data_IF_951537304454
#
_entry.id   IF_951537304454
#
_cell.length_a   1.000
_cell.length_b   1.000
_cell.length_c   1.000
_cell.angle_alpha   90.00
_cell.angle_beta   90.00
_cell.angle_gamma   90.00
#
_symmetry.space_group_name_H-M   'P 1'
#
loop_
_entity.id
_entity.type
_entity.pdbx_description
1 polymer ?
#
# COMPACT_ATOMS: atom_id res chain seq x y z
N UNK A 1 19.48 -8.01 21.31
CA UNK A 1 19.50 -7.00 21.19
C UNK A 1 19.43 -6.29 19.79
N UNK A 2 18.45 -5.64 18.70
CA UNK A 2 17.66 -5.80 17.65
C UNK A 2 19.06 -4.63 16.87
N UNK A 3 19.35 -5.75 15.70
CA UNK A 3 20.61 -5.76 14.57
C UNK A 3 19.96 -4.40 13.78
N UNK A 4 18.80 -3.97 14.09
CA UNK A 4 18.51 -3.08 13.20
C UNK A 4 17.74 -1.49 13.69
N UNK A 5 18.81 -1.28 14.71
CA UNK A 5 18.86 0.75 15.12
C UNK A 5 19.03 1.16 13.97
N UNK A 6 18.59 2.27 13.45
CA UNK A 6 18.47 2.97 12.33
C UNK A 6 19.57 3.83 12.02
N UNK A 7 20.50 4.07 13.09
CA UNK A 7 21.74 4.90 12.90
C UNK A 7 22.89 3.63 12.30
N UNK A 8 22.07 2.31 12.47
CA UNK A 8 23.81 1.28 12.55
C UNK A 8 23.28 0.84 10.59
N UNK A 9 22.76 0.95 10.24
CA UNK A 9 22.33 0.72 8.79
C UNK A 9 22.45 1.28 7.68
N UNK A 10 22.42 2.88 8.36
CA UNK A 10 22.69 3.69 7.40
C UNK A 10 24.50 3.90 7.04
N UNK A 11 25.18 3.20 8.04
CA UNK A 11 26.83 2.84 8.04
C UNK A 11 27.13 1.72 7.51
N UNK A 12 26.06 1.23 7.04
CA UNK A 12 26.40 -0.51 6.34
C UNK A 12 26.53 -0.25 5.26
N UNK A 13 27.62 -0.43 4.06
CA UNK A 13 27.96 -0.11 2.20
C UNK A 13 26.69 -1.38 1.37
N UNK A 14 26.26 -1.38 0.58
CA UNK A 14 25.52 -1.93 0.05
C UNK A 14 25.01 -3.27 -0.24
N UNK A 15 26.68 -3.79 0.07
CA UNK A 15 27.23 -5.38 0.10
C UNK A 15 26.04 -5.86 1.10
N UNK A 16 26.86 -5.58 2.09
CA UNK A 16 26.38 -6.15 4.18
C UNK A 16 24.61 -6.04 4.04
N UNK A 17 24.03 -4.54 3.28
CA UNK A 17 22.66 -4.71 3.36
C UNK A 17 21.87 -5.04 2.94
N UNK A 18 22.41 -5.79 0.84
CA UNK A 18 21.59 -6.22 0.40
C UNK A 18 21.88 -7.97 1.38
N UNK A 19 23.20 -8.79 1.91
CA UNK A 19 23.19 -9.48 2.35
C UNK A 19 22.10 -10.16 3.44
N UNK A 20 22.31 -8.89 4.38
CA UNK A 20 21.29 -9.00 5.35
C UNK A 20 19.76 -9.25 5.08
N UNK A 21 19.27 -8.34 4.13
CA UNK A 21 18.46 -8.63 4.01
C UNK A 21 17.59 -9.34 3.21
N UNK A 22 18.65 -10.23 2.16
CA UNK A 22 19.11 -11.46 2.13
C UNK A 22 18.24 -12.75 2.72
N UNK A 23 19.29 -12.88 4.11
CA UNK A 23 18.77 -13.49 5.41
C UNK A 23 17.65 -13.63 5.68
N UNK A 24 17.15 -12.27 5.78
CA UNK A 24 16.04 -12.05 6.51
C UNK A 24 14.84 -12.31 5.52
N UNK A 25 14.59 -11.97 4.34
CA UNK A 25 13.74 -12.12 3.55
C UNK A 25 13.82 -14.05 3.33
N UNK A 26 14.46 -14.70 3.36
CA UNK A 26 15.00 -16.32 3.16
C UNK A 26 14.24 -16.82 4.64
N UNK A 27 14.58 -15.98 5.71
CA UNK A 27 13.40 -16.64 6.97
C UNK A 27 12.26 -15.97 6.60
N UNK A 28 11.85 -14.91 6.13
CA UNK A 28 10.24 -14.22 6.24
C UNK A 28 9.21 -15.53 5.35
N UNK A 29 10.17 -16.13 4.41
CA UNK A 29 9.69 -16.94 4.07
C UNK A 29 8.89 -18.14 4.37
N UNK A 30 9.44 -18.39 4.88
CA UNK A 30 8.78 -19.52 6.21
C UNK A 30 7.75 -18.74 7.48
N UNK A 31 7.50 -17.66 7.36
CA UNK A 31 6.67 -17.18 8.05
C UNK A 31 5.06 -16.87 7.68
N UNK A 32 4.41 -17.45 8.65
CA UNK A 32 3.11 -16.56 8.20
C UNK A 32 2.95 -15.24 7.88
N UNK A 33 1.62 -14.71 7.56
CA UNK A 33 1.72 -12.94 7.63
C UNK A 33 1.90 -12.83 9.03
N UNK A 34 1.25 -13.14 9.85
CA UNK A 34 1.10 -13.18 10.82
C UNK A 34 2.26 -12.61 12.17
N UNK A 35 3.18 -13.88 11.79
CA UNK A 35 4.57 -14.09 12.19
C UNK A 35 5.71 -13.07 11.73
N UNK A 36 5.11 -12.46 10.17
CA UNK A 36 6.14 -11.87 9.60
C UNK A 36 5.60 -10.39 10.32
N UNK A 37 4.32 -10.09 10.97
CA UNK A 37 3.99 -8.58 11.33
C UNK A 37 4.28 -8.97 12.78
N UNK A 38 4.66 -9.99 13.45
CA UNK A 38 4.87 -9.99 14.80
C UNK A 38 6.70 -9.78 15.41
N UNK A 39 6.86 -10.42 13.60
CA UNK A 39 8.86 -10.18 13.58
C UNK A 39 9.09 -9.02 13.39
N UNK A 40 8.49 -8.08 12.44
CA UNK A 40 9.16 -6.99 12.24
C UNK A 40 8.26 -6.11 13.38
N UNK A 41 7.19 -5.53 14.30
CA UNK A 41 6.88 -4.23 15.64
C UNK A 41 7.96 -5.06 16.37
N UNK A 42 8.23 -5.89 16.66
CA UNK A 42 9.51 -6.32 17.78
C UNK A 42 11.02 -6.10 17.36
N UNK A 43 11.41 -6.77 16.18
CA UNK A 43 12.96 -6.41 15.43
C UNK A 43 13.38 -5.32 14.13
N UNK A 44 12.22 -4.55 14.08
CA UNK A 44 12.76 -3.50 12.94
C UNK A 44 11.73 -2.25 14.14
N UNK A 45 12.78 -0.83 13.71
CA UNK A 45 12.59 0.55 13.99
C UNK A 45 11.12 0.10 14.33
N UNK A 46 10.61 0.98 15.71
CA UNK A 46 9.45 1.69 16.78
C UNK A 46 8.38 2.34 16.05
N UNK A 47 9.15 3.14 14.76
CA UNK A 47 7.78 4.36 14.46
C UNK A 47 7.65 3.60 13.36
N UNK A 48 6.10 2.89 13.90
CA UNK A 48 5.65 1.90 12.70
C UNK A 48 4.56 2.68 11.74
N UNK A 49 4.45 2.72 10.49
CA UNK A 49 2.62 3.24 10.01
C UNK A 49 2.77 1.89 8.95
N UNK A 50 1.39 1.96 8.47
CA UNK A 50 0.85 1.32 7.49
C UNK A 50 0.22 2.22 6.71
N UNK A 51 0.13 1.79 5.27
CA UNK A 51 -0.32 2.50 4.71
C UNK A 51 -1.65 1.60 3.93
N UNK A 52 -3.08 2.14 3.61
CA UNK A 52 -3.91 1.60 2.79
C UNK A 52 -4.63 2.44 1.89
N UNK A 53 -4.81 1.88 0.66
CA UNK A 53 -6.00 2.70 -0.35
C UNK A 53 -7.37 1.99 -0.10
N UNK A 54 -7.50 1.56 0.74
CA UNK A 54 -9.01 0.68 1.17
C UNK A 54 -9.77 0.85 0.23
N UNK A 55 -8.93 -0.34 -1.25
CA UNK A 55 -9.38 -0.70 -2.31
C UNK A 55 -9.65 -1.94 -1.62
N UNK A 56 -10.30 -3.11 -2.74
CA UNK A 56 -11.27 -4.37 -2.90
C UNK A 56 -10.48 -5.06 -1.55
N UNK A 57 -9.24 -5.42 -1.41
CA UNK A 57 -8.60 -6.08 -0.78
C UNK A 57 -7.87 -5.77 0.60
N UNK A 58 -8.06 -4.57 0.64
CA UNK A 58 -7.42 -4.02 1.82
C UNK A 58 -7.49 -4.14 3.11
N UNK A 59 -8.75 -3.93 4.01
CA UNK A 59 -9.39 -4.54 4.77
C UNK A 59 -8.19 -6.02 5.80
N UNK A 60 -8.07 -6.73 4.22
CA UNK A 60 -7.55 -8.27 4.88
C UNK A 60 -5.94 -7.56 5.94
N UNK A 61 -5.02 -6.78 5.56
CA UNK A 61 -4.06 -6.14 5.95
C UNK A 61 -4.46 -5.33 7.13
N UNK A 62 -5.36 -4.60 6.73
CA UNK A 62 -5.98 -3.53 8.41
C UNK A 62 -5.93 -4.84 9.52
N UNK A 63 -6.71 -5.53 9.01
CA UNK A 63 -7.37 -6.73 9.92
C UNK A 63 -6.13 -7.39 10.77
N UNK A 64 -5.24 -7.99 10.07
CA UNK A 64 -3.87 -8.88 10.61
C UNK A 64 -3.45 -7.94 11.31
N UNK A 65 -2.99 -6.42 10.64
CA UNK A 65 -1.94 -5.43 11.83
C UNK A 65 -2.66 -4.75 13.30
N UNK A 66 -3.96 -4.71 12.78
CA UNK A 66 -4.53 -3.80 13.97
C UNK A 66 -4.54 -4.72 14.97
N UNK A 67 -5.37 -6.21 14.99
CA UNK A 67 -5.03 -7.12 15.78
C UNK A 67 -3.58 -7.52 16.63
N UNK A 68 -2.19 -7.47 15.88
CA UNK A 68 -1.18 -7.09 16.57
C UNK A 68 -1.08 -5.61 16.97
N UNK A 69 -1.47 -4.51 16.48
CA UNK A 69 -1.13 -3.31 17.07
C UNK A 69 -2.37 -2.21 16.34
N UNK A 70 -3.33 -2.03 17.42
CA UNK A 70 -4.37 -1.59 17.07
C UNK A 70 -4.31 -0.04 16.98
N UNK A 71 -3.03 1.05 17.67
CA UNK A 71 -2.71 2.19 17.79
C UNK A 71 -1.68 2.76 16.65
N UNK A 72 -1.71 1.30 15.27
CA UNK A 72 -0.66 1.68 14.12
C UNK A 72 -1.20 3.07 13.51
N UNK A 73 -0.37 3.83 13.47
CA UNK A 73 -0.72 4.64 12.13
C UNK A 73 -0.99 4.19 10.73
N UNK A 74 -2.44 4.70 10.53
CA UNK A 74 -3.02 3.77 8.90
C UNK A 74 -2.75 5.64 7.89
N UNK A 75 -1.89 5.28 7.06
CA UNK A 75 -1.58 6.58 6.42
C UNK A 75 -2.88 6.32 5.17
N UNK A 76 -3.77 7.10 4.99
CA UNK A 76 -4.51 7.09 3.21
C UNK A 76 -4.03 8.33 2.51
N UNK A 77 -3.40 8.58 1.19
CA UNK A 77 -3.50 8.86 0.26
C UNK A 77 -4.53 9.75 -0.34
N UNK A 78 -5.24 10.71 0.08
CA UNK A 78 -6.39 11.16 -0.65
C UNK A 78 -6.12 11.73 -1.55
N UNK A 79 -6.80 11.31 -2.39
CA UNK A 79 -6.39 12.31 -3.96
C UNK A 79 -7.37 13.30 -4.47
N UNK A 80 -8.80 13.14 -3.68
CA UNK A 80 -9.46 14.01 -3.92
C UNK A 80 -10.73 13.43 -4.92
N UNK A 81 -10.48 12.25 -5.56
CA UNK A 81 -10.75 11.45 -6.99
C UNK A 81 -10.92 9.82 -6.57
N UNK A 82 -11.08 9.96 -5.36
CA UNK A 82 -11.81 8.53 -5.11
C UNK A 82 -13.21 8.02 -5.37
N UNK A 83 -13.77 7.03 -5.44
CA UNK A 83 -14.97 6.63 -5.70
C UNK A 83 -15.83 7.14 -4.24
N UNK A 84 -16.97 7.83 -4.45
CA UNK A 84 -17.99 7.76 -2.95
C UNK A 84 -17.83 6.13 -2.20
N UNK A 85 -18.25 5.28 -2.80
CA UNK A 85 -17.90 3.73 -1.93
C UNK A 85 -17.04 3.61 -1.45
N UNK A 86 -15.39 4.19 -1.38
CA UNK A 86 -14.42 4.26 -1.04
C UNK A 86 -14.53 4.74 0.23
N UNK A 87 -14.73 6.29 -0.28
CA UNK A 87 -14.96 7.04 1.27
C UNK A 87 -16.01 6.62 1.87
N UNK A 88 -16.88 6.19 1.71
CA UNK A 88 -17.51 5.22 2.77
C UNK A 88 -17.00 4.18 3.49
N UNK A 89 -16.70 3.53 2.75
CA UNK A 89 -15.90 2.31 3.35
C UNK A 89 -14.83 2.70 4.22
N UNK A 90 -13.98 3.62 4.15
CA UNK A 90 -13.10 4.33 5.05
C UNK A 90 -13.52 4.48 6.11
N UNK A 91 -14.83 5.20 6.20
CA UNK A 91 -15.53 5.69 7.44
C UNK A 91 -15.67 4.07 8.31
N UNK A 92 -16.64 3.08 7.72
CA UNK A 92 -17.40 2.01 7.69
C UNK A 92 -15.93 1.10 8.59
N UNK A 93 -14.80 1.07 7.86
CA UNK A 93 -13.76 0.37 8.43
C UNK A 93 -12.56 1.25 10.09
N UNK A 94 -12.86 2.40 9.59
CA UNK A 94 -12.07 3.51 10.53
C UNK A 94 -12.72 3.25 11.86
N UNK A 95 -14.03 2.96 12.04
CA UNK A 95 -14.85 2.55 13.03
C UNK A 95 -15.09 1.29 13.39
N UNK A 96 -15.26 0.33 12.28
CA UNK A 96 -14.72 -1.02 12.88
C UNK A 96 -13.91 -1.57 13.88
N UNK A 97 -12.69 -0.76 13.30
CA UNK A 97 -10.99 -1.06 13.51
C UNK A 97 -10.52 -0.19 14.57
N UNK A 98 -11.38 1.34 14.65
CA UNK A 98 -11.13 2.15 15.68
C UNK A 98 -9.60 2.93 15.18
N UNK A 99 -9.02 2.93 13.92
CA UNK A 99 -8.07 3.56 13.14
C UNK A 99 -7.61 4.63 13.82
N UNK A 100 -6.59 4.58 13.69
CA UNK A 100 -5.63 5.82 14.22
C UNK A 100 -5.28 6.15 12.79
N UNK A 101 -6.20 6.59 12.04
CA UNK A 101 -6.07 7.10 10.37
C UNK A 101 -5.40 8.58 10.28
N UNK A 102 -4.89 8.49 9.39
CA UNK A 102 -3.88 9.66 9.21
C UNK A 102 -3.71 9.93 7.81
N UNK A 103 -4.75 11.01 7.50
CA UNK A 103 -5.01 11.49 5.64
C UNK A 103 -3.83 12.82 5.37
N UNK A 104 -3.26 12.02 4.02
CA UNK A 104 -2.39 12.90 3.61
C UNK A 104 -2.41 13.18 2.05
N UNK A 105 -2.76 14.38 1.91
CA UNK A 105 -3.19 14.92 0.07
C UNK A 105 -2.14 15.96 -0.50
N UNK A 106 -2.15 16.05 -1.58
CA UNK A 106 -1.66 17.24 -2.03
C UNK A 106 -1.81 18.20 -1.70
N UNK A 107 -1.08 19.30 -1.84
CA UNK A 107 -1.10 20.88 -1.07
C UNK A 107 -2.14 21.96 -1.28
N UNK A 108 -2.43 21.48 -2.93
CA UNK A 108 -3.49 22.01 -3.91
C UNK A 108 -4.15 21.30 -4.22
N UNK A 109 -5.62 21.51 -4.30
CA UNK A 109 -7.14 20.77 -4.40
C UNK A 109 -7.23 20.28 -5.85
N UNK A 110 -8.37 19.11 -6.11
CA UNK A 110 -8.03 18.66 -7.25
C UNK A 110 -8.49 19.91 -8.32
N UNK A 111 -9.29 21.03 -7.88
CA UNK A 111 -10.16 21.84 -9.27
C UNK A 111 -9.08 22.68 -9.37
N UNK A 112 -7.86 23.64 -8.43
CA UNK A 112 -6.95 24.09 -9.04
C UNK A 112 -5.74 23.15 -9.20
N UNK A 113 -5.66 22.22 -9.48
CA UNK A 113 -4.57 20.92 -9.95
C UNK A 113 -5.04 21.07 -11.68
N UNK A 114 -6.44 20.80 -11.86
CA UNK A 114 -6.94 20.94 -13.46
C UNK A 114 -6.84 21.99 -13.69
N UNK A 115 -7.35 23.03 -13.17
CA UNK A 115 -7.26 24.48 -13.88
C UNK A 115 -6.02 25.00 -14.36
N UNK A 116 -4.62 24.70 -13.20
CA UNK A 116 -3.44 24.54 -13.53
C UNK A 116 -2.64 23.88 -14.70
N UNK A 117 -3.15 22.59 -14.51
CA UNK A 117 -2.39 21.38 -15.64
C UNK A 117 -3.40 20.60 -16.43
N UNK A 118 -4.99 21.05 -16.46
CA UNK A 118 -5.78 20.35 -17.20
C UNK A 118 -5.39 18.94 -16.64
N UNK A 119 -6.51 17.75 -17.21
CA UNK A 119 -6.92 16.75 -16.81
C UNK A 119 -5.24 15.92 -17.23
N UNK A 120 -4.41 16.02 -16.07
CA UNK A 120 -3.45 15.26 -16.03
C UNK A 120 -3.28 13.71 -16.98
N UNK A 121 -4.40 12.99 -16.30
CA UNK A 121 -4.81 11.38 -16.92
C UNK A 121 -5.11 11.26 -18.31
N UNK A 122 -5.56 12.08 -18.80
CA UNK A 122 -5.89 12.39 -20.42
C UNK A 122 -4.56 12.63 -20.69
N UNK A 123 -3.93 12.97 -20.54
CA UNK A 123 -1.76 13.38 -20.98
C UNK A 123 -1.15 12.69 -21.36
N UNK A 124 -1.77 10.88 -21.32
CA UNK A 124 -0.67 9.79 -21.31
C UNK A 124 0.07 9.66 -20.13
N UNK A 125 1.60 8.61 -20.42
CA UNK A 125 1.94 8.21 -19.60
C UNK A 125 2.79 9.30 -18.94
N UNK A 126 3.24 10.29 -19.25
CA UNK A 126 3.99 11.39 -18.77
C UNK A 126 2.66 12.42 -18.10
N UNK A 127 1.62 12.47 -18.44
CA UNK A 127 0.63 13.02 -17.46
C UNK A 127 0.51 12.48 -16.16
N UNK A 128 -0.05 10.99 -16.87
CA UNK A 128 -0.44 10.04 -15.21
C UNK A 128 1.17 9.67 -14.44
N UNK A 129 2.40 9.93 -14.65
CA UNK A 129 2.89 9.95 -14.05
C UNK A 129 3.05 11.44 -12.85
N UNK A 130 3.38 11.92 -13.82
CA UNK A 130 3.09 13.46 -13.41
C UNK A 130 2.18 13.22 -12.10
N UNK A 131 0.76 13.09 -12.66
CA UNK A 131 -0.53 13.21 -11.48
C UNK A 131 -0.12 12.19 -10.14
N UNK A 132 0.46 11.17 -10.75
CA UNK A 132 0.71 10.43 -9.36
C UNK A 132 2.23 10.90 -8.67
N UNK A 133 2.84 11.29 -9.01
CA UNK A 133 3.71 12.29 -8.52
C UNK A 133 3.54 13.35 -7.19
N UNK A 134 2.41 14.33 -7.78
CA UNK A 134 1.96 15.26 -7.23
C UNK A 134 0.90 14.71 -5.86
N UNK A 135 -0.05 13.44 -6.74
CA UNK A 135 -1.31 13.05 -5.95
C UNK A 135 -1.00 11.99 -4.96
N UNK A 136 0.33 11.00 -5.08
CA UNK A 136 0.57 9.96 -4.49
C UNK A 136 1.84 10.03 -3.41
N UNK A 137 2.81 10.06 -4.39
CA UNK A 137 4.41 10.02 -4.11
C UNK A 137 4.68 11.18 -3.27
N UNK A 138 4.45 12.49 -3.27
CA UNK A 138 4.63 13.40 -2.66
C UNK A 138 3.44 13.56 -1.46
N UNK A 139 2.75 13.10 -1.43
CA UNK A 139 1.74 12.79 -0.27
C UNK A 139 2.15 12.31 1.06
N UNK A 140 2.68 10.66 0.28
CA UNK A 140 3.57 9.43 0.94
C UNK A 140 4.69 9.96 1.57
N UNK A 141 5.81 10.86 1.01
CA UNK A 141 6.79 11.43 1.29
C UNK A 141 6.33 12.04 2.67
N UNK A 142 5.19 13.04 2.53
CA UNK A 142 5.07 13.72 3.82
C UNK A 142 4.70 12.99 4.84
N UNK A 143 3.77 12.02 4.65
CA UNK A 143 3.25 11.29 5.68
C UNK A 143 4.72 10.20 6.44
N UNK A 144 5.47 10.01 5.65
CA UNK A 144 6.93 9.43 6.51
C UNK A 144 7.68 10.21 7.10
N UNK A 145 7.96 12.05 6.60
CA UNK A 145 8.29 12.80 7.28
C UNK A 145 7.84 12.81 8.69
N UNK A 146 6.58 13.74 8.31
CA UNK A 146 5.53 14.03 9.39
C UNK A 146 5.33 13.37 11.07
N UNK A 147 5.59 11.78 10.36
CA UNK A 147 5.05 10.98 11.48
C UNK A 147 6.21 10.08 11.99
N UNK A 148 7.31 10.84 11.36
CA UNK A 148 8.88 10.29 11.81
C UNK A 148 8.94 8.80 11.06
N UNK A 149 8.31 8.32 10.08
CA UNK A 149 7.97 6.55 10.00
C UNK A 149 9.91 6.14 9.58
N UNK A 150 9.62 4.73 10.18
CA UNK A 150 10.60 4.08 10.41
C UNK A 150 10.84 3.04 9.55
N UNK A 151 9.37 2.41 10.17
CA UNK A 151 9.18 0.79 9.06
C UNK A 151 7.80 1.13 8.48
N UNK A 152 7.39 0.63 7.54
CA UNK A 152 6.55 0.73 6.81
C UNK A 152 5.41 -0.44 5.83
N UNK A 153 4.64 -0.57 6.81
CA UNK A 153 3.70 -1.92 6.28
C UNK A 153 2.97 -1.90 4.89
N UNK A 154 2.91 -2.36 4.19
CA UNK A 154 1.85 -2.21 2.98
C UNK A 154 1.73 -3.27 2.33
N UNK A 155 0.31 -3.52 1.80
CA UNK A 155 -0.12 -5.14 1.24
C UNK A 155 -0.08 -5.18 -0.23
N UNK A 156 0.93 -5.12 -0.52
CA UNK A 156 1.31 -5.61 -1.81
C UNK A 156 1.33 -7.09 -2.05
N UNK A 157 1.15 -7.37 -2.55
CA UNK A 157 0.85 -9.33 -2.93
C UNK A 157 1.57 -9.57 -4.93
N UNK A 158 2.18 -10.58 -4.72
CA UNK A 158 3.01 -10.92 -6.21
C UNK A 158 1.64 -10.90 -7.31
N UNK A 159 0.29 -11.78 -6.69
CA UNK A 159 -1.00 -12.17 -7.60
C UNK A 159 -1.24 -11.15 -8.30
N UNK A 160 -0.92 -9.70 -7.78
CA UNK A 160 -2.19 -8.82 -8.48
C UNK A 160 -1.35 -7.91 -9.77
N UNK A 161 0.36 -8.33 -9.94
CA UNK A 161 0.86 -8.35 -11.29
C UNK A 161 1.75 -8.57 -11.59
N UNK A 162 2.52 -8.71 -12.71
CA UNK A 162 4.17 -9.15 -12.94
C UNK A 162 5.03 -8.20 -12.85
N UNK A 163 4.88 -6.65 -12.62
CA UNK A 163 5.53 -5.98 -12.10
C UNK A 163 6.16 -6.43 -10.48
N UNK A 164 5.33 -6.91 -10.08
CA UNK A 164 5.38 -7.39 -8.49
C UNK A 164 6.03 -8.61 -8.15
N UNK A 165 6.46 -9.72 -9.00
CA UNK A 165 7.14 -10.45 -8.99
C UNK A 165 8.67 -10.57 -8.20
N UNK A 166 9.43 -9.80 -8.76
CA UNK A 166 10.52 -9.63 -7.95
C UNK A 166 10.62 -8.62 -6.65
N UNK A 167 9.44 -8.41 -6.15
CA UNK A 167 9.08 -7.98 -4.52
C UNK A 167 9.84 -8.43 -3.66
N UNK A 168 10.02 -8.53 -2.65
CA UNK A 168 10.77 -8.75 -1.33
C UNK A 168 9.70 -8.72 0.18
N UNK A 169 9.40 -9.49 0.88
CA UNK A 169 8.93 -9.25 2.22
C UNK A 169 9.55 -7.89 3.03
N UNK A 170 11.04 -7.66 2.77
CA UNK A 170 11.01 -6.74 3.56
C UNK A 170 12.36 -6.04 2.75
N UNK A 171 12.29 -4.96 2.74
CA UNK A 171 13.18 -4.00 1.33
C UNK A 171 13.50 -2.54 2.40
N UNK A 172 13.95 -1.90 1.56
CA UNK A 172 14.30 -0.72 2.20
C UNK A 172 14.24 0.46 1.09
N UNK A 173 13.45 0.93 1.32
CA UNK A 173 12.42 2.06 0.67
C UNK A 173 12.51 3.26 0.72
N UNK A 174 13.20 4.74 0.49
CA UNK A 174 12.96 6.16 0.96
C UNK A 174 13.75 6.04 2.35
N UNK A 175 14.48 5.34 2.46
CA UNK A 175 15.81 4.86 3.71
C UNK A 175 15.00 4.94 4.73
N UNK A 176 13.48 3.72 4.82
CA UNK A 176 12.63 3.34 6.07
C UNK A 176 12.77 1.71 5.44
N UNK A 177 12.56 0.71 6.54
CA UNK A 177 12.17 -0.63 6.39
C UNK A 177 10.70 -0.48 5.76
N UNK A 178 10.48 -1.34 4.37
CA UNK A 178 9.58 -1.49 4.25
C UNK A 178 8.88 -2.93 4.04
N UNK A 179 7.85 -3.69 4.91
CA UNK A 179 7.67 -5.11 5.27
C UNK A 179 5.85 -5.22 4.18
N UNK A 180 6.09 -6.27 3.75
CA UNK A 180 4.95 -6.99 2.86
C UNK A 180 4.51 -8.47 3.14
N UNK A 181 3.71 -8.38 4.36
CA UNK A 181 3.60 -9.47 5.15
C UNK A 181 2.67 -10.46 4.51
N UNK A 182 1.92 -9.92 3.29
CA UNK A 182 1.00 -10.94 2.72
C UNK A 182 0.97 -10.87 1.20
N UNK A 183 2.94 -10.60 0.72
CA UNK A 183 3.71 -10.85 -0.59
C UNK A 183 2.84 -12.01 -1.67
N UNK A 184 2.59 -13.29 -0.41
CA UNK A 184 2.36 -14.41 -1.21
C UNK A 184 1.48 -14.94 -1.30
N UNK A 185 0.59 -13.71 -0.90
CA UNK A 185 -1.19 -14.21 -0.56
C UNK A 185 -1.88 -14.80 -2.02
N UNK A 186 -2.49 -15.27 -2.27
CA UNK A 186 -2.79 -15.84 -3.61
C UNK A 186 -4.52 -15.17 -3.49
N UNK A 187 -5.10 -14.95 -4.46
CA UNK A 187 -6.51 -14.50 -4.64
C UNK A 187 -7.87 -15.25 -3.71
N UNK A 188 -7.19 -16.73 -3.50
CA UNK A 188 -8.17 -17.66 -3.01
C UNK A 188 -7.68 -17.41 -1.64
N UNK A 189 -6.24 -17.94 -0.69
CA UNK A 189 -6.14 -17.05 0.35
C UNK A 189 -6.88 -15.98 0.57
N UNK A 190 -6.91 -14.89 0.37
CA UNK A 190 -7.35 -13.45 0.75
C UNK A 190 -9.33 -14.03 0.61
N UNK A 191 -9.52 -14.50 -0.23
CA UNK A 191 -11.15 -14.98 -0.13
C UNK A 191 -11.66 -15.78 0.85
N UNK A 192 -10.78 -16.78 1.20
CA UNK A 192 -10.74 -17.67 2.31
C UNK A 192 -10.61 -17.17 4.19
N UNK A 193 -9.44 -15.95 3.85
CA UNK A 193 -9.16 -14.88 5.32
C UNK A 193 -10.44 -14.33 5.45
N UNK A 194 -11.56 -13.46 4.10
CA UNK A 194 -12.00 -12.96 4.58
C UNK A 194 -13.66 -13.51 5.32
N UNK A 195 -13.88 -14.49 4.71
CA UNK A 195 -14.68 -15.48 5.13
C UNK A 195 -14.74 -16.02 6.32
N UNK A 196 -13.52 -16.38 6.83
CA UNK A 196 -13.29 -16.98 8.22
C UNK A 196 -13.07 -16.18 9.42
N UNK A 197 -13.12 -15.09 9.06
CA UNK A 197 -13.05 -13.66 10.16
C UNK A 197 -14.11 -12.86 9.54
N UNK A 198 -15.06 -12.81 8.83
CA UNK A 198 -16.57 -12.60 8.63
C UNK A 198 -16.54 -10.82 8.21
N UNK A 199 -15.18 -10.84 7.34
CA UNK A 199 -14.68 -9.38 6.78
C UNK A 199 -15.25 -9.08 5.46
N UNK A 200 -16.07 -7.41 5.51
CA UNK A 200 -16.90 -7.11 4.41
C UNK A 200 -15.90 -6.75 3.14
N UNK A 201 -16.02 -7.18 2.34
CA UNK A 201 -15.00 -6.82 1.05
C UNK A 201 -15.27 -5.29 0.48
N UNK A 202 -15.18 -4.94 -0.36
CA UNK A 202 -15.53 -3.25 -0.64
C UNK A 202 -16.73 -3.32 -1.72
N UNK A 203 -17.60 -2.60 -1.21
CA UNK A 203 -18.75 -2.61 -2.02
C UNK A 203 -18.61 -2.54 -3.46
N UNK A 204 -18.07 -1.79 -4.28
CA UNK A 204 -17.62 -2.21 -5.57
C UNK A 204 -16.97 -3.19 -6.00
N UNK A 205 -16.30 -4.42 -5.33
CA UNK A 205 -16.65 -5.96 -6.21
C UNK A 205 -17.57 -6.52 -6.61
N UNK A 206 -18.59 -5.91 -6.20
CA UNK A 206 -20.01 -6.44 -6.38
C UNK A 206 -20.38 -6.32 -7.58
N UNK A 207 -20.35 -4.96 -7.43
CA UNK A 207 -19.94 -3.68 -9.13
C UNK A 207 -19.19 -4.20 -10.77
N UNK A 208 -19.04 -5.21 -9.95
CA UNK A 208 -17.87 -5.86 -11.35
C UNK A 208 -16.13 -5.08 -10.86
N UNK A 209 -16.15 -4.35 -10.32
CA UNK A 209 -14.46 -4.01 -9.81
C UNK A 209 -13.63 -4.83 -9.23
N UNK A 210 -12.64 -5.21 -9.75
CA UNK A 210 -11.18 -5.98 -9.57
C UNK A 210 -10.37 -5.59 -8.48
N UNK A 211 -10.30 -4.22 -8.91
CA UNK A 211 -9.20 -3.26 -8.03
C UNK A 211 -9.92 -2.04 -8.28
N UNK A 212 -9.68 -1.15 -7.20
CA UNK A 212 -10.42 -0.05 -7.28
C UNK A 212 -8.88 1.43 -6.48
N UNK A 213 -8.77 2.49 -7.29
CA UNK A 213 -8.82 3.50 -6.59
C UNK A 213 -9.06 5.14 -7.20
N UNK A 214 -8.12 5.94 -8.03
CA UNK A 214 -9.03 6.96 -8.38
C UNK A 214 -10.14 6.63 -9.70
N UNK A 215 -11.40 7.49 -9.69
CA UNK A 215 -12.16 7.13 -10.52
C UNK A 215 -12.13 7.15 -12.01
N UNK A 216 -11.33 8.42 -12.16
CA UNK A 216 -10.77 8.75 -13.73
C UNK A 216 -9.81 7.39 -14.51
N UNK A 217 -9.21 6.78 -13.49
CA UNK A 217 -7.86 5.83 -13.62
C UNK A 217 -8.44 4.34 -13.77
N UNK A 218 -9.65 4.03 -13.05
CA UNK A 218 -10.07 2.81 -12.75
C UNK A 218 -11.67 2.71 -13.66
N UNK A 219 -11.24 1.42 -14.15
CA UNK A 219 -12.80 0.47 -15.06
C UNK A 219 -12.81 -0.53 -14.35
N UNK A 220 -13.93 -1.16 -14.51
CA UNK A 220 -14.79 -2.56 -14.48
C UNK A 220 -13.70 -3.56 -15.13
N UNK A 221 -13.56 -4.45 -14.26
CA UNK A 221 -13.01 -5.86 -15.38
C UNK A 221 -13.96 -6.55 -15.86
N UNK A 222 -13.58 -6.74 -17.16
CA UNK A 222 -14.65 -7.17 -18.37
C UNK A 222 -13.79 -8.42 -18.92
N UNK A 223 -14.82 -9.26 -19.27
CA UNK A 223 -14.67 -10.53 -19.66
C UNK A 223 -13.04 -10.29 -21.03
N UNK A 224 -12.36 -11.27 -20.36
CA UNK A 224 -11.24 -11.18 -21.45
C UNK A 224 -10.09 -10.21 -20.84
N UNK A 225 -10.47 -9.43 -19.87
CA UNK A 225 -9.49 -8.50 -19.84
C UNK A 225 -8.91 -8.62 -18.83
N UNK A 226 -7.03 -8.45 -18.54
CA UNK A 226 -6.15 -8.71 -17.48
C UNK A 226 -6.71 -7.89 -16.20
N UNK A 227 -6.13 -8.32 -14.63
CA UNK A 227 -6.83 -7.80 -13.53
C UNK A 227 -5.63 -5.79 -13.90
N UNK A 228 -4.65 -6.43 -14.35
CA UNK A 228 -3.71 -4.98 -14.44
C UNK A 228 -4.33 -4.50 -15.22
N UNK A 229 -4.80 -4.25 -16.47
CA UNK A 229 -5.34 -3.39 -17.24
C UNK A 229 -6.68 -2.38 -16.80
N UNK A 230 -7.26 -2.81 -15.73
CA UNK A 230 -8.16 -2.35 -15.13
C UNK A 230 -7.77 -0.64 -14.22
N UNK A 231 -6.42 -0.91 -14.71
CA UNK A 231 -5.85 0.56 -14.14
C UNK A 231 -5.01 1.53 -14.75
N UNK A 232 -4.96 2.73 -14.87
CA UNK A 232 -4.79 3.80 -15.31
C UNK A 232 -4.18 3.16 -17.12
N UNK A 233 -5.84 2.91 -17.61
CA UNK A 233 -6.06 2.56 -19.07
C UNK A 233 -5.03 1.62 -19.65
N UNK A 234 -4.65 0.46 -18.99
CA UNK A 234 -3.46 -0.79 -19.19
C UNK A 234 -2.02 0.01 -19.72
N UNK A 235 -1.87 1.39 -19.13
CA UNK A 235 -0.67 1.85 -19.51
C UNK A 235 0.47 1.72 -18.87
N UNK A 236 -0.18 1.58 -17.58
CA UNK A 236 0.76 1.58 -16.07
C UNK A 236 0.36 1.14 -14.93
N UNK A 237 0.63 -0.18 -14.72
CA UNK A 237 -0.52 -0.98 -13.30
C UNK A 237 0.28 -0.23 -11.78
N UNK A 238 1.66 0.45 -11.52
CA UNK A 238 1.69 0.77 -10.73
C UNK A 238 1.58 2.05 -10.73
N UNK A 239 1.15 2.57 -8.90
CA UNK A 239 0.96 4.35 -8.94
C UNK A 239 2.03 5.44 -8.54
N UNK A 240 3.46 4.67 -8.31
CA UNK A 240 4.84 5.04 -8.38
C UNK A 240 4.86 5.12 -6.88
N UNK A 241 4.16 5.17 -6.07
CA UNK A 241 4.41 5.16 -4.35
C UNK A 241 4.61 4.15 -3.90
N UNK A 242 5.29 2.70 -4.61
CA UNK A 242 5.73 1.91 -3.94
C UNK A 242 7.39 1.33 -5.06
N UNK A 243 7.22 2.05 -6.52
CA UNK A 243 8.27 2.38 -7.08
C UNK A 243 9.46 3.16 -6.22
N UNK A 244 10.83 2.35 -6.35
CA UNK A 244 12.29 2.92 -6.04
C UNK A 244 12.48 4.51 -6.65
#
# INVERSE_FOLDING_TARGET
>A
MSIFHSKNIDLLNSEKKNKILSEYNLLMSNYSAEERITWALKNLPHTHIMSSSFGIQSIVLLHLITKQKSDIPVVLIDTGYLFPETYNFIDTLTDKFNLNLKIFRSKISPAWQEARYGKLWEKGIKGINFYNNINKVQPMNCAIHELSAQTWFAGLRHDQSKSRNSLSYLSIQKKIFKILPILDWSNNKIKNYLQENNLDIHPLYQNGYSSVGDIHTTVKHMPGMLEEDTRFFGLKRECGLHEN
#
